data_IF_381819322671
#
_entry.id   IF_381819322671
#
_cell.length_a   1.000
_cell.length_b   1.000
_cell.length_c   1.000
_cell.angle_alpha   90.00
_cell.angle_beta   90.00
_cell.angle_gamma   90.00
#
_symmetry.space_group_name_H-M   'P 1'
#
loop_
_entity.id
_entity.type
_entity.pdbx_description
1 polymer ?
#
# COMPACT_ATOMS: atom_id res chain seq x y z
N UNK A 1 18.79 -29.66 14.35
CA UNK A 1 19.20 -29.38 12.54
C UNK A 1 18.08 -29.51 11.85
N UNK A 2 17.20 -30.73 11.82
CA UNK A 2 15.97 -31.04 10.78
C UNK A 2 15.30 -29.60 10.94
N UNK A 3 14.80 -28.99 12.14
CA UNK A 3 13.62 -28.03 12.02
C UNK A 3 14.86 -27.12 11.79
N UNK A 4 15.76 -26.64 12.02
CA UNK A 4 16.83 -25.60 11.77
C UNK A 4 16.78 -25.55 9.78
N UNK A 5 16.75 -26.49 9.23
CA UNK A 5 17.12 -26.07 7.87
C UNK A 5 15.76 -26.03 7.51
N UNK A 6 15.11 -26.59 7.84
CA UNK A 6 13.32 -26.00 7.36
C UNK A 6 13.24 -24.67 7.28
N UNK A 7 13.71 -24.23 8.59
CA UNK A 7 13.17 -22.41 8.65
C UNK A 7 14.06 -21.89 7.51
N UNK A 8 15.73 -22.40 7.52
CA UNK A 8 16.26 -21.79 6.95
C UNK A 8 16.33 -21.85 5.49
N UNK A 9 15.36 -23.07 4.68
CA UNK A 9 15.12 -23.30 3.36
C UNK A 9 13.66 -22.93 3.04
N UNK A 10 13.11 -22.67 4.23
CA UNK A 10 11.30 -22.17 3.53
C UNK A 10 11.47 -20.87 2.38
N UNK A 11 11.11 -21.16 1.17
CA UNK A 11 10.39 -20.50 0.39
C UNK A 11 8.96 -18.96 0.82
N UNK A 12 9.82 -18.34 2.06
CA UNK A 12 8.40 -18.08 2.50
C UNK A 12 7.31 -18.52 2.88
N UNK A 13 6.88 -19.92 3.31
CA UNK A 13 5.91 -20.72 3.68
C UNK A 13 6.00 -20.73 5.20
N UNK A 14 5.04 -20.06 5.38
CA UNK A 14 4.68 -19.61 6.82
C UNK A 14 4.75 -20.83 7.93
N UNK A 15 3.96 -22.04 7.39
CA UNK A 15 3.28 -23.39 7.83
C UNK A 15 4.42 -24.23 7.60
N UNK A 16 5.69 -23.99 7.00
CA UNK A 16 6.67 -24.61 7.05
C UNK A 16 7.68 -24.26 8.15
N UNK A 17 7.89 -22.89 8.32
CA UNK A 17 8.93 -21.96 9.24
C UNK A 17 7.86 -22.52 10.77
N UNK A 18 6.81 -22.52 10.92
CA UNK A 18 6.17 -22.92 12.33
C UNK A 18 6.64 -24.46 12.77
N UNK A 19 6.40 -25.15 11.39
CA UNK A 19 7.19 -26.83 11.67
C UNK A 19 8.12 -26.78 12.06
N UNK A 20 8.71 -26.36 11.24
CA UNK A 20 10.58 -26.19 11.51
C UNK A 20 10.83 -25.84 12.74
N UNK A 21 9.70 -24.74 13.64
CA UNK A 21 10.23 -24.14 14.92
C UNK A 21 9.89 -25.18 15.89
N UNK A 22 8.18 -26.11 15.63
CA UNK A 22 8.53 -27.14 16.86
C UNK A 22 8.82 -28.15 16.68
N UNK A 23 9.45 -28.77 15.43
CA UNK A 23 10.85 -29.52 15.58
C UNK A 23 11.88 -29.35 16.17
N UNK A 24 12.65 -28.23 16.00
CA UNK A 24 13.61 -27.89 16.85
C UNK A 24 13.34 -27.49 17.67
N UNK A 25 12.11 -26.67 18.72
CA UNK A 25 11.91 -26.62 19.94
C UNK A 25 11.73 -27.59 20.76
N UNK A 26 10.86 -29.11 20.07
CA UNK A 26 11.18 -30.36 20.25
C UNK A 26 12.12 -31.15 21.23
N UNK A 27 13.20 -30.94 19.55
CA UNK A 27 14.80 -31.30 19.79
C UNK A 27 15.40 -30.63 20.96
N UNK A 28 15.24 -29.44 21.18
CA UNK A 28 16.39 -28.75 21.82
C UNK A 28 15.74 -28.94 23.77
N UNK A 29 14.37 -29.01 23.71
CA UNK A 29 13.88 -29.39 24.92
C UNK A 29 14.16 -31.25 25.72
N UNK A 30 14.08 -31.63 24.52
CA UNK A 30 14.49 -33.50 24.52
C UNK A 30 15.80 -33.30 24.65
N UNK A 31 16.75 -32.97 24.41
CA UNK A 31 18.42 -32.82 24.74
C UNK A 31 19.11 -31.91 25.80
N UNK A 32 18.35 -30.73 26.12
CA UNK A 32 18.35 -29.85 26.98
C UNK A 32 18.93 -30.25 28.60
N UNK A 33 17.93 -31.98 29.27
CA UNK A 33 18.35 -31.73 30.22
C UNK A 33 19.33 -32.91 30.26
N UNK A 34 19.82 -33.60 29.46
CA UNK A 34 20.72 -34.54 29.02
C UNK A 34 22.91 -34.33 29.48
N UNK A 35 22.92 -32.87 28.92
CA UNK A 35 23.96 -32.25 29.18
C UNK A 35 23.94 -32.08 30.91
N UNK A 36 23.44 -31.38 31.73
CA UNK A 36 23.36 -31.08 33.28
C UNK A 36 23.57 -33.15 33.67
N UNK A 37 23.09 -33.76 33.67
CA UNK A 37 22.58 -34.85 33.93
C UNK A 37 24.30 -35.75 33.66
N UNK A 38 24.66 -35.51 32.47
CA UNK A 38 25.82 -35.79 32.63
C UNK A 38 27.31 -35.43 33.26
N UNK A 39 26.66 -34.11 33.23
CA UNK A 39 28.14 -33.04 33.66
C UNK A 39 28.16 -33.72 35.20
N UNK A 40 26.53 -34.27 35.79
CA UNK A 40 26.57 -34.02 37.14
C UNK A 40 26.81 -35.86 37.22
N UNK A 41 26.71 -36.87 36.66
CA UNK A 41 27.36 -37.80 36.73
C UNK A 41 28.62 -38.36 36.81
N UNK A 42 29.83 -37.12 35.81
CA UNK A 42 30.88 -37.40 35.75
C UNK A 42 31.40 -36.57 37.14
N UNK A 43 30.72 -36.24 37.86
CA UNK A 43 31.29 -34.66 38.85
C UNK A 43 31.34 -35.63 40.07
N UNK A 44 32.01 -35.59 41.13
CA UNK A 44 32.23 -35.71 42.56
C UNK A 44 30.82 -35.87 43.68
N UNK A 45 30.50 -37.02 43.82
CA UNK A 45 29.23 -37.01 44.81
C UNK A 45 28.74 -35.78 45.46
N UNK A 46 29.98 -35.25 46.37
CA UNK A 46 29.55 -34.06 46.87
C UNK A 46 28.75 -32.78 46.01
N UNK A 47 28.74 -32.53 44.87
CA UNK A 47 28.79 -31.44 44.01
C UNK A 47 27.28 -31.78 43.01
N UNK A 48 27.58 -33.46 42.81
CA UNK A 48 26.54 -33.44 41.81
C UNK A 48 25.06 -32.47 42.29
N UNK A 49 24.35 -32.61 43.02
CA UNK A 49 22.78 -32.27 43.30
C UNK A 49 23.41 -30.45 42.76
N UNK A 50 24.19 -29.73 43.20
CA UNK A 50 24.42 -28.16 43.00
C UNK A 50 24.41 -28.15 41.55
N UNK A 51 25.43 -29.17 40.27
CA UNK A 51 25.46 -28.80 39.09
C UNK A 51 24.29 -28.44 38.70
N UNK A 52 23.13 -29.90 38.58
CA UNK A 52 22.03 -30.06 38.34
C UNK A 52 21.29 -28.65 38.76
N UNK A 53 21.10 -28.70 39.97
CA UNK A 53 20.13 -26.92 40.57
C UNK A 53 20.66 -25.98 40.33
N UNK A 54 21.81 -25.58 40.11
CA UNK A 54 22.33 -24.31 39.00
C UNK A 54 21.66 -24.25 37.76
N UNK A 55 21.88 -25.00 36.97
CA UNK A 55 21.53 -25.58 35.10
C UNK A 55 19.93 -25.29 35.39
N UNK A 56 19.12 -25.99 36.58
CA UNK A 56 17.75 -25.63 36.25
C UNK A 56 17.32 -24.62 37.22
N UNK A 57 17.85 -23.67 37.74
CA UNK A 57 17.83 -22.56 38.25
C UNK A 57 17.69 -21.20 36.87
N UNK A 58 18.78 -21.57 36.46
CA UNK A 58 18.99 -20.77 35.24
C UNK A 58 17.78 -20.69 33.82
N UNK A 59 17.79 -22.21 33.79
CA UNK A 59 16.62 -22.76 32.70
C UNK A 59 15.31 -21.84 33.18
N UNK A 60 14.83 -21.90 34.43
CA UNK A 60 13.61 -21.11 34.57
C UNK A 60 13.65 -19.74 34.87
N UNK A 61 14.85 -19.32 35.05
CA UNK A 61 15.50 -17.94 35.04
C UNK A 61 15.13 -17.41 33.51
N UNK A 62 15.78 -17.83 32.64
CA UNK A 62 15.32 -17.45 30.58
C UNK A 62 14.30 -17.79 31.34
N UNK A 63 13.45 -18.66 31.15
CA UNK A 63 12.50 -19.30 31.02
C UNK A 63 11.06 -17.82 31.52
N UNK A 64 11.35 -17.55 33.19
CA UNK A 64 10.83 -16.76 33.09
C UNK A 64 11.09 -15.19 32.07
N UNK A 65 12.29 -14.75 32.39
CA UNK A 65 12.71 -13.66 31.47
C UNK A 65 12.13 -13.91 30.18
N UNK A 66 11.80 -14.74 29.31
CA UNK A 66 11.09 -14.78 28.26
C UNK A 66 10.10 -14.85 27.88
N UNK A 67 8.99 -14.67 29.47
CA UNK A 67 7.46 -14.85 29.47
C UNK A 67 7.28 -13.15 30.19
N UNK A 68 8.23 -12.62 30.48
CA UNK A 68 8.00 -11.33 31.35
C UNK A 68 8.23 -10.40 30.00
N UNK A 69 9.42 -10.69 29.19
CA UNK A 69 9.54 -9.90 27.97
C UNK A 69 8.45 -10.26 27.08
N UNK A 70 7.99 -11.14 26.40
CA UNK A 70 6.73 -11.41 25.68
C UNK A 70 5.22 -10.54 26.53
N UNK A 71 5.16 -10.31 28.06
CA UNK A 71 3.83 -9.94 28.70
C UNK A 71 4.28 -8.36 27.97
N UNK A 72 5.56 -8.03 28.64
CA UNK A 72 5.85 -6.47 28.30
C UNK A 72 5.77 -5.74 26.92
N UNK A 73 6.22 -6.67 25.84
CA UNK A 73 6.16 -6.18 24.25
C UNK A 73 4.30 -6.38 24.23
N UNK A 74 3.61 -7.67 24.80
CA UNK A 74 2.26 -7.51 24.38
C UNK A 74 1.14 -6.39 25.02
N UNK A 75 1.91 -5.78 26.38
CA UNK A 75 0.99 -4.63 26.58
C UNK A 75 1.50 -3.45 26.62
N UNK A 76 2.68 -3.66 26.19
CA UNK A 76 3.38 -1.72 25.85
C UNK A 76 3.05 -1.54 24.51
N UNK A 77 3.69 -2.61 23.71
CA UNK A 77 3.15 -2.32 22.02
C UNK A 77 1.79 -3.18 21.53
N UNK A 78 1.29 -1.78 22.18
CA UNK A 78 0.10 -2.58 21.40
C UNK A 78 -0.16 -2.31 20.10
N UNK A 79 -1.07 -3.70 19.63
CA UNK A 79 -1.41 -3.58 18.06
C UNK A 79 -1.97 -2.22 16.88
N UNK A 80 -2.47 -1.41 18.00
CA UNK A 80 -2.43 0.16 17.59
C UNK A 80 -1.65 0.75 17.68
N UNK A 81 -0.13 0.77 18.79
CA UNK A 81 0.10 1.71 19.08
C UNK A 81 1.43 1.49 17.90
N UNK A 82 0.98 0.65 16.25
CA UNK A 82 1.76 0.19 15.21
C UNK A 82 2.75 0.88 14.69
N UNK A 83 3.21 1.96 15.07
CA UNK A 83 3.88 2.67 14.22
C UNK A 83 5.74 2.19 14.45
N UNK A 84 6.35 1.67 15.80
CA UNK A 84 7.62 1.50 15.25
C UNK A 84 7.93 -0.13 14.98
N UNK A 85 7.21 -1.05 14.66
CA UNK A 85 7.54 -2.69 14.21
C UNK A 85 8.00 -2.80 12.93
N UNK A 86 7.64 -1.90 12.05
CA UNK A 86 7.58 -1.40 10.83
C UNK A 86 9.11 -0.90 10.41
N UNK A 87 9.54 0.13 11.22
CA UNK A 87 10.43 0.86 11.41
C UNK A 87 12.02 0.24 11.28
N UNK A 88 12.11 -1.09 11.97
CA UNK A 88 12.89 -1.88 12.13
C UNK A 88 13.65 -2.55 11.21
N UNK A 89 12.55 -2.73 10.21
CA UNK A 89 13.08 -3.10 8.50
C UNK A 89 14.08 -1.93 7.51
N UNK A 90 13.47 -0.67 8.32
CA UNK A 90 13.91 0.14 7.46
C UNK A 90 15.14 0.33 8.26
N UNK A 91 15.92 0.24 9.05
CA UNK A 91 17.31 -0.29 9.08
C UNK A 91 17.86 -1.29 9.01
N UNK A 92 17.47 -2.35 8.37
CA UNK A 92 18.20 -3.63 8.18
C UNK A 92 17.95 -3.39 6.60
N UNK A 93 19.93 -3.73 6.67
CA UNK A 93 20.47 -3.69 5.58
C UNK A 93 19.98 -4.97 4.32
N UNK A 94 19.42 -5.24 4.65
CA UNK A 94 18.98 -6.46 3.67
C UNK A 94 17.27 -6.13 3.22
N UNK A 95 16.71 -4.65 3.70
CA UNK A 95 15.57 -3.83 3.46
C UNK A 95 15.39 -3.61 2.03
N UNK A 96 14.41 -4.05 1.01
CA UNK A 96 14.85 -3.30 -0.57
C UNK A 96 13.42 -2.81 -0.93
N UNK A 97 12.46 -2.12 0.10
CA UNK A 97 11.56 -1.09 -0.20
C UNK A 97 10.24 -2.09 0.28
N UNK A 98 9.12 -1.40 0.39
CA UNK A 98 7.92 -1.57 0.84
C UNK A 98 6.66 -0.96 0.16
N UNK A 99 5.22 -1.40 -0.07
CA UNK A 99 3.96 -1.07 -0.50
C UNK A 99 3.34 -0.32 1.37
N UNK A 100 3.08 0.94 1.50
CA UNK A 100 2.37 1.13 2.11
C UNK A 100 0.92 1.58 2.03
N UNK A 101 0.59 0.79 2.77
CA UNK A 101 -1.24 1.23 3.09
C UNK A 101 -1.88 1.73 4.17
N UNK A 102 -3.36 2.02 4.24
CA UNK A 102 -3.48 2.54 5.31
C UNK A 102 -3.45 1.76 6.98
N UNK A 103 -3.42 2.22 7.98
CA UNK A 103 -3.63 4.10 7.67
C UNK A 103 -2.42 4.40 7.60
N UNK A 104 -0.91 4.03 7.66
CA UNK A 104 0.29 4.76 7.66
C UNK A 104 0.65 5.80 6.49
N UNK A 105 -0.04 5.51 5.33
CA UNK A 105 0.04 6.73 4.16
C UNK A 105 0.16 7.90 4.65
N UNK A 106 0.32 8.34 5.55
CA UNK A 106 -0.11 10.14 5.94
C UNK A 106 1.52 10.07 7.03
N UNK A 107 1.74 9.30 7.50
CA UNK A 107 2.67 9.13 8.69
C UNK A 107 4.41 9.11 8.25
N UNK A 108 4.34 8.41 7.34
CA UNK A 108 5.83 7.30 6.51
C UNK A 108 6.38 8.37 6.09
N UNK A 109 6.57 9.32 5.98
CA UNK A 109 7.19 10.50 5.35
C UNK A 109 8.03 11.03 6.22
N UNK A 110 7.78 10.97 8.13
CA UNK A 110 8.44 11.15 8.75
C UNK A 110 10.15 10.10 8.74
N UNK A 111 10.16 9.44 8.42
CA UNK A 111 11.55 8.08 8.40
C UNK A 111 11.43 7.90 6.68
N UNK A 112 11.41 9.05 6.01
CA UNK A 112 12.26 8.77 4.56
C UNK A 112 13.03 10.27 4.78
N UNK A 113 14.23 9.97 4.53
CA UNK A 113 15.24 10.69 4.17
C UNK A 113 14.76 11.96 3.20
N UNK A 114 14.02 11.63 2.05
CA UNK A 114 13.35 12.13 1.16
C UNK A 114 12.27 11.58 0.61
N UNK A 115 11.14 12.78 0.27
CA UNK A 115 10.02 12.31 -0.42
C UNK A 115 9.76 13.41 -1.75
N UNK A 116 9.54 12.27 -2.79
CA UNK A 116 8.92 12.84 -4.24
C UNK A 116 8.46 14.33 -4.35
N UNK A 117 8.29 15.38 -4.83
CA UNK A 117 7.54 16.45 -4.83
C UNK A 117 6.16 15.92 -5.84
N UNK A 118 6.03 14.86 -6.06
CA UNK A 118 4.19 14.14 -6.44
C UNK A 118 4.02 13.97 -4.90
N UNK A 119 4.82 12.96 -4.06
CA UNK A 119 4.13 12.71 -2.92
C UNK A 119 4.00 13.71 -1.87
N UNK A 120 4.83 14.70 -1.69
CA UNK A 120 4.73 15.74 -1.06
C UNK A 120 2.67 16.25 -1.29
N UNK A 121 3.06 16.42 -2.44
CA UNK A 121 1.42 17.75 -2.97
C UNK A 121 0.48 16.47 -2.86
N UNK A 122 0.99 15.49 -3.09
CA UNK A 122 -0.67 14.35 -2.89
C UNK A 122 -0.54 14.01 -1.25
N UNK A 123 0.77 14.60 -0.45
CA UNK A 123 0.38 14.33 1.58
C UNK A 123 0.12 12.83 1.13
N UNK A 124 0.70 11.85 0.47
CA UNK A 124 0.79 10.24 0.88
C UNK A 124 1.51 9.87 0.44
N UNK A 125 2.26 8.69 1.01
CA UNK A 125 3.21 7.54 0.59
C UNK A 125 2.49 6.15 0.48
N UNK A 126 2.92 5.90 -0.79
CA UNK A 126 1.76 4.30 -1.04
C UNK A 126 3.40 3.59 -1.10
N UNK A 127 4.61 3.76 -1.33
CA UNK A 127 6.01 3.33 -1.45
C UNK A 127 6.77 3.61 -1.04
N UNK A 128 7.85 2.78 -0.88
CA UNK A 128 9.27 3.32 0.11
C UNK A 128 10.27 2.34 -1.08
N UNK A 129 11.04 3.85 -1.24
CA UNK A 129 12.27 2.90 -2.17
C UNK A 129 13.32 3.05 -1.28
N UNK A 130 14.55 2.43 -1.45
CA UNK A 130 16.21 2.11 -1.16
C UNK A 130 16.65 2.75 -1.37
N UNK A 131 17.74 4.10 -1.74
CA UNK A 131 18.61 4.53 -2.23
C UNK A 131 19.75 4.32 -1.97
N UNK A 132 20.73 4.03 -3.17
CA UNK A 132 22.22 4.29 -2.61
C UNK A 132 22.99 5.25 -2.88
N UNK A 133 22.82 6.67 -2.46
CA UNK A 133 23.17 7.69 -3.02
C UNK A 133 25.03 8.32 -2.08
N UNK A 134 25.96 7.65 -2.75
CA UNK A 134 27.11 8.14 -2.86
C UNK A 134 27.76 7.13 -1.43
N UNK A 135 26.88 5.19 -1.24
CA UNK A 135 27.34 4.49 -0.70
C UNK A 135 26.71 4.96 0.72
N UNK A 136 25.94 5.74 0.85
CA UNK A 136 24.86 6.58 1.91
C UNK A 136 23.82 5.80 1.30
N UNK A 137 22.86 4.51 2.29
CA UNK A 137 21.49 3.94 1.83
C UNK A 137 20.71 5.56 2.45
N UNK A 138 19.81 5.86 1.85
CA UNK A 138 18.95 6.76 1.98
C UNK A 138 17.13 5.79 1.29
N UNK A 139 16.06 6.32 2.32
CA UNK A 139 14.90 5.70 2.08
C UNK A 139 13.85 7.34 1.36
N UNK A 140 14.05 7.52 0.22
CA UNK A 140 12.96 7.74 -0.43
C UNK A 140 11.25 7.49 -0.44
N UNK A 141 10.66 8.32 -0.35
CA UNK A 141 9.32 7.89 0.02
C UNK A 141 8.60 8.75 -1.35
N UNK A 142 7.10 7.75 -2.05
CA UNK A 142 7.26 7.96 -3.22
C UNK A 142 5.62 7.80 -3.18
N UNK A 143 4.57 8.04 -4.31
CA UNK A 143 3.20 7.86 -4.37
C UNK A 143 2.94 6.91 -6.23
N UNK A 144 3.01 5.75 -6.23
CA UNK A 144 2.54 5.26 -7.36
C UNK A 144 1.01 5.06 -8.08
N UNK A 145 -0.07 5.52 -6.58
CA UNK A 145 -1.17 5.66 -7.05
C UNK A 145 -1.30 6.21 -8.54
N UNK A 146 -0.41 7.52 -8.39
CA UNK A 146 -0.87 8.57 -9.49
C UNK A 146 -0.44 8.23 -10.67
N UNK A 147 0.72 7.40 -10.42
CA UNK A 147 1.30 7.00 -12.07
C UNK A 147 0.83 5.56 -12.10
N UNK A 148 0.26 4.75 -11.58
CA UNK A 148 -0.79 3.61 -12.29
C UNK A 148 -1.79 4.42 -12.78
N UNK A 149 -2.73 5.45 -11.84
CA UNK A 149 -3.97 5.82 -12.39
C UNK A 149 -3.65 6.71 -13.61
N UNK A 150 -2.66 7.55 -13.75
CA UNK A 150 -2.06 8.04 -15.05
C UNK A 150 -1.78 6.90 -16.55
N UNK A 151 -1.27 5.51 -16.00
CA UNK A 151 -1.12 4.25 -17.04
C UNK A 151 -2.60 4.06 -17.51
N UNK A 152 -3.17 3.95 -16.55
CA UNK A 152 -5.08 3.54 -17.27
C UNK A 152 -5.23 4.82 -17.68
N UNK A 153 -5.20 5.76 -17.39
CA UNK A 153 -5.56 6.98 -18.31
C UNK A 153 -4.68 6.66 -19.97
N UNK A 154 -3.71 6.90 -20.00
CA UNK A 154 -2.79 6.52 -20.98
C UNK A 154 -3.48 5.34 -21.84
N UNK A 155 -3.36 4.12 -21.52
CA UNK A 155 -3.87 2.83 -22.07
C UNK A 155 -5.21 2.70 -22.67
N UNK A 156 -6.73 3.43 -21.72
CA UNK A 156 -7.57 3.58 -21.69
C UNK A 156 -8.26 4.31 -22.77
N UNK A 157 -7.37 5.46 -22.69
CA UNK A 157 -8.14 6.60 -23.62
C UNK A 157 -6.92 7.03 -24.96
N UNK A 158 -6.84 6.67 -25.54
CA UNK A 158 -5.64 6.64 -26.74
C UNK A 158 -6.01 7.98 -27.49
N UNK A 159 -5.03 8.75 -27.87
CA UNK A 159 -5.11 9.90 -28.34
C UNK A 159 -5.80 10.78 -27.91
N UNK A 160 -6.13 10.93 -26.52
CA UNK A 160 -6.71 11.99 -25.54
C UNK A 160 -5.52 13.14 -26.29
N UNK A 161 -4.47 12.96 -25.98
CA UNK A 161 -3.16 14.24 -25.94
C UNK A 161 -3.02 14.71 -27.19
N UNK A 162 -4.41 14.14 -28.89
CA UNK A 162 -3.56 14.70 -29.50
C UNK A 162 -4.93 15.93 -29.41
N UNK A 163 -5.88 15.52 -28.82
CA UNK A 163 -7.27 16.59 -29.21
C UNK A 163 -6.38 17.99 -29.00
N UNK A 164 -7.01 18.69 -30.58
CA UNK A 164 -6.83 20.36 -30.17
C UNK A 164 -7.55 21.26 -28.95
N UNK A 165 -8.85 20.10 -28.31
CA UNK A 165 -9.27 21.08 -27.31
C UNK A 165 -8.61 20.52 -26.06
N UNK A 166 -8.55 21.49 -25.17
CA UNK A 166 -8.13 21.42 -23.24
C UNK A 166 -9.08 19.90 -23.05
N UNK A 167 -8.56 19.28 -22.33
CA UNK A 167 -9.32 18.04 -21.72
C UNK A 167 -9.54 18.83 -20.85
N UNK A 168 -10.44 17.91 -19.94
CA UNK A 168 -11.48 18.13 -18.73
C UNK A 168 -11.39 16.91 -18.26
N UNK A 169 -11.07 16.85 -16.96
CA UNK A 169 -10.92 15.54 -15.99
C UNK A 169 -12.06 16.05 -15.17
N UNK A 170 -12.64 15.36 -14.56
CA UNK A 170 -13.56 15.40 -13.30
C UNK A 170 -13.09 14.37 -12.19
N UNK A 171 -12.88 14.59 -11.06
CA UNK A 171 -12.64 14.19 -9.85
C UNK A 171 -13.88 14.28 -8.86
N UNK A 172 -14.57 12.96 -8.33
CA UNK A 172 -15.72 12.75 -7.45
C UNK A 172 -14.95 13.01 -6.00
N UNK A 173 -14.68 13.27 -5.21
CA UNK A 173 -14.42 12.86 -3.82
C UNK A 173 -13.12 14.05 -3.03
N UNK A 174 -12.93 14.61 -2.25
CA UNK A 174 -11.90 14.95 -1.45
C UNK A 174 -11.35 14.37 -0.79
N UNK A 175 -10.99 13.22 -0.49
CA UNK A 175 -10.18 12.31 0.35
C UNK A 175 -8.77 12.01 -0.45
N UNK A 176 -7.92 10.84 0.39
CA UNK A 176 -6.24 11.08 -0.15
C UNK A 176 -6.20 10.53 -1.78
N UNK A 177 -6.97 9.82 -1.84
CA UNK A 177 -7.63 9.35 -3.63
C UNK A 177 -7.68 10.35 -4.34
N UNK A 178 -8.38 11.39 -4.20
CA UNK A 178 -8.84 12.40 -5.19
C UNK A 178 -7.20 12.90 -5.21
N UNK A 179 -6.32 13.30 -4.19
CA UNK A 179 -5.16 14.11 -4.36
C UNK A 179 -4.46 13.18 -5.56
N UNK A 180 -4.56 11.90 -5.19
CA UNK A 180 -3.94 10.87 -6.14
C UNK A 180 -4.64 11.01 -7.64
N UNK A 181 -5.49 11.17 -8.26
CA UNK A 181 -6.36 11.92 -8.87
C UNK A 181 -6.35 12.61 -9.75
N UNK A 182 -6.36 14.18 -9.19
CA UNK A 182 -5.72 15.27 -9.37
C UNK A 182 -4.39 15.29 -10.18
N UNK A 183 -3.30 14.81 -9.06
CA UNK A 183 -1.99 14.43 -10.11
C UNK A 183 -1.78 13.62 -11.25
N UNK A 184 -2.64 12.31 -11.31
CA UNK A 184 -2.40 11.50 -12.25
C UNK A 184 -2.83 12.12 -13.86
N UNK A 185 -4.41 13.23 -13.27
CA UNK A 185 -4.80 13.97 -14.33
C UNK A 185 -4.18 14.78 -14.98
N UNK A 186 -2.72 15.10 -14.53
CA UNK A 186 -1.80 16.12 -14.59
C UNK A 186 -0.95 15.71 -15.46
N UNK A 187 -0.17 14.23 -14.72
CA UNK A 187 0.80 13.84 -15.26
C UNK A 187 0.32 13.02 -16.83
N UNK A 188 -0.86 12.74 -17.05
CA UNK A 188 -1.48 12.21 -18.20
C UNK A 188 -1.73 13.81 -19.40
N UNK A 189 -1.64 15.30 -18.83
CA UNK A 189 -1.36 16.51 -19.55
C UNK A 189 -2.51 17.02 -19.54
N UNK A 190 -3.75 16.37 -18.54
CA UNK A 190 -4.84 17.68 -18.10
C UNK A 190 -5.22 19.09 -17.59
N UNK A 191 -4.87 19.98 -18.27
CA UNK A 191 -4.53 21.24 -18.07
C UNK A 191 -5.69 21.87 -17.09
N UNK A 192 -7.16 21.55 -16.90
CA UNK A 192 -8.48 21.88 -16.25
C UNK A 192 -9.00 20.51 -15.88
N UNK A 193 -8.77 20.52 -14.36
CA UNK A 193 -9.40 19.68 -13.57
C UNK A 193 -11.10 19.91 -12.60
N UNK A 194 -11.81 19.47 -12.78
CA UNK A 194 -13.24 19.82 -12.22
C UNK A 194 -13.11 18.96 -10.44
N UNK A 195 -13.28 19.43 -9.59
CA UNK A 195 -13.67 18.74 -8.20
C UNK A 195 -14.50 18.84 -7.47
N UNK A 196 -15.34 18.13 -7.36
CA UNK A 196 -17.25 17.76 -6.61
C UNK A 196 -16.83 16.94 -5.39
N UNK A 197 -17.14 17.53 -4.10
CA UNK A 197 -17.20 16.68 -2.97
C UNK A 197 -18.45 17.62 -2.21
N UNK A 198 -19.19 16.79 -0.97
CA UNK A 198 -20.25 16.96 -0.35
C UNK A 198 -19.65 18.06 0.58
N UNK A 199 -18.70 17.99 1.32
CA UNK A 199 -18.20 18.91 2.19
C UNK A 199 -17.13 20.05 1.02
N UNK A 200 -17.77 21.18 0.67
CA UNK A 200 -16.73 22.23 -0.04
C UNK A 200 -15.67 22.43 0.54
N UNK A 201 -15.85 22.84 1.66
CA UNK A 201 -14.21 23.21 2.22
C UNK A 201 -13.27 22.22 1.92
N UNK A 202 -13.53 21.36 2.24
CA UNK A 202 -12.02 20.12 1.33
C UNK A 202 -11.74 20.18 0.04
N UNK A 203 -13.23 20.50 -0.67
CA UNK A 203 -12.45 20.50 -2.04
C UNK A 203 -11.53 21.38 -2.67
N UNK A 204 -11.93 22.95 -1.65
CA UNK A 204 -10.91 23.86 -1.73
C UNK A 204 -9.65 23.95 -1.13
N UNK A 205 -9.53 23.27 -0.17
CA UNK A 205 -8.18 22.88 0.10
C UNK A 205 -7.24 22.32 -0.58
N UNK A 206 -7.71 21.16 -1.68
CA UNK A 206 -6.98 20.25 -2.93
C UNK A 206 -7.06 21.36 -3.67
N UNK A 207 -7.62 21.75 -4.16
CA UNK A 207 -8.10 23.11 -4.90
C UNK A 207 -7.00 24.26 -5.07
N UNK A 208 -6.56 24.40 -3.62
CA UNK A 208 -5.28 25.49 -3.26
C UNK A 208 -3.99 24.69 -3.20
N UNK A 209 -4.10 23.56 -2.57
CA UNK A 209 -2.39 23.20 -3.02
C UNK A 209 -2.11 22.72 -3.99
N UNK A 210 -2.93 21.89 -5.21
CA UNK A 210 -2.74 22.40 -6.24
C UNK A 210 -2.43 23.35 -7.50
N UNK A 211 -3.04 24.30 -7.07
CA UNK A 211 -3.19 25.56 -7.95
C UNK A 211 -2.00 25.78 -8.59
N UNK A 212 -1.01 25.46 -8.01
CA UNK A 212 0.56 25.92 -8.85
C UNK A 212 0.56 24.84 -10.08
N UNK A 213 0.16 23.43 -10.27
CA UNK A 213 0.30 22.50 -11.34
C UNK A 213 -0.81 22.78 -11.72
N UNK A 214 -1.95 23.03 -11.56
CA UNK A 214 -3.07 23.04 -12.75
C UNK A 214 -3.98 23.92 -12.14
N UNK A 215 -5.33 24.11 -13.28
CA UNK A 215 -6.50 24.69 -12.78
C UNK A 215 -7.31 24.28 -12.60
N UNK A 216 -7.59 23.86 -10.71
CA UNK A 216 -8.08 22.81 -10.27
C UNK A 216 -9.97 24.22 -9.86
N UNK A 217 -11.01 23.44 -10.31
CA UNK A 217 -12.53 24.15 -10.25
C UNK A 217 -12.92 23.47 -9.52
N UNK A 218 -13.56 23.78 -8.28
CA UNK A 218 -14.92 23.25 -7.68
C UNK A 218 -15.94 23.66 -8.13
N UNK A 219 -16.77 22.53 -8.25
CA UNK A 219 -18.33 22.29 -8.88
C UNK A 219 -19.12 22.67 -7.57
N UNK A 220 -20.07 23.44 -7.72
CA UNK A 220 -20.88 23.46 -6.87
C UNK A 220 -22.51 22.82 -7.17
N UNK A 221 -22.40 23.50 -8.41
CA UNK A 221 -23.70 22.98 -8.99
C UNK A 221 -23.82 22.15 -10.49
N UNK A 222 -24.65 21.14 -10.74
CA UNK A 222 -24.98 20.58 -12.00
C UNK A 222 -24.97 21.60 -13.06
N UNK A 223 -25.40 22.97 -12.98
CA UNK A 223 -25.44 23.59 -14.34
C UNK A 223 -24.21 24.17 -14.48
N UNK A 224 -23.26 24.05 -13.25
CA UNK A 224 -21.65 24.48 -14.34
C UNK A 224 -20.66 23.39 -14.91
N UNK A 225 -21.37 22.33 -14.56
CA UNK A 225 -20.90 21.14 -15.21
C UNK A 225 -21.36 21.07 -16.40
N UNK A 226 -22.59 21.31 -17.06
CA UNK A 226 -23.27 21.06 -18.11
C UNK A 226 -22.18 22.17 -19.49
N UNK A 227 -21.69 23.55 -19.26
CA UNK A 227 -21.14 24.17 -19.80
C UNK A 227 -19.19 23.38 -19.90
N UNK A 228 -18.74 22.42 -19.29
CA UNK A 228 -17.53 20.96 -19.08
C UNK A 228 -18.05 19.91 -19.47
N UNK A 229 -18.52 19.58 -20.32
CA UNK A 229 -18.46 18.16 -20.75
C UNK A 229 -17.22 17.47 -20.29
N UNK A 230 -17.30 16.32 -19.17
CA UNK A 230 -15.96 15.20 -19.20
C UNK A 230 -15.41 14.70 -20.26
N UNK A 231 -14.06 14.81 -19.83
CA UNK A 231 -13.50 13.58 -21.37
C UNK A 231 -12.71 12.57 -20.00
N UNK A 232 -12.36 13.05 -19.39
CA UNK A 232 -12.19 11.52 -17.86
C UNK A 232 -12.94 11.60 -16.48
N UNK A 233 -13.74 11.08 -16.02
CA UNK A 233 -14.16 11.16 -14.65
C UNK A 233 -13.87 9.61 -14.05
N UNK A 234 -13.03 10.51 -12.87
CA UNK A 234 -12.17 9.45 -11.74
C UNK A 234 -13.43 9.59 -10.31
N UNK A 235 -14.12 8.51 -9.76
CA UNK A 235 -14.44 8.26 -8.61
C UNK A 235 -13.42 8.01 -7.53
N UNK A 236 -13.47 8.57 -6.30
CA UNK A 236 -12.37 8.38 -5.40
C UNK A 236 -12.87 8.38 -4.18
N UNK A 237 -14.82 8.37 -4.19
CA UNK A 237 -15.42 7.78 -3.18
C UNK A 237 -15.88 6.43 -3.11
N UNK A 238 -15.98 5.78 -1.75
CA UNK A 238 -16.29 4.52 -1.36
C UNK A 238 -17.38 4.37 -2.28
N UNK A 239 -17.64 3.26 -2.99
CA UNK A 239 -18.76 2.59 -3.80
C UNK A 239 -19.86 2.39 -2.81
N UNK A 240 -19.82 1.98 -1.80
CA UNK A 240 -21.25 2.04 -1.08
C UNK A 240 -21.69 3.01 -0.33
N UNK A 241 -21.15 4.22 -0.51
CA UNK A 241 -21.76 5.53 -0.44
C UNK A 241 -22.37 6.53 -1.60
N UNK A 242 -22.66 5.64 -2.13
CA UNK A 242 -23.05 6.44 -3.87
C UNK A 242 -24.20 5.77 -4.41
N UNK A 243 -25.16 6.47 -4.96
CA UNK A 243 -25.94 5.76 -5.94
C UNK A 243 -25.95 5.95 -7.45
N UNK A 244 -26.63 4.82 -8.29
CA UNK A 244 -26.29 5.64 -9.74
C UNK A 244 -27.33 7.21 -10.06
N UNK A 245 -27.95 7.05 -9.18
CA UNK A 245 -29.34 8.39 -9.20
C UNK A 245 -28.12 9.90 -8.90
N UNK A 246 -27.07 9.67 -7.88
CA UNK A 246 -26.40 10.23 -7.53
C UNK A 246 -25.43 10.96 -8.89
N UNK A 247 -25.21 10.27 -10.24
CA UNK A 247 -24.42 10.22 -11.02
C UNK A 247 -25.32 10.62 -12.42
N UNK A 248 -26.59 10.62 -12.40
CA UNK A 248 -27.97 10.98 -13.37
C UNK A 248 -27.77 12.18 -14.06
N UNK A 249 -27.50 13.09 -13.38
CA UNK A 249 -27.07 14.86 -13.52
C UNK A 249 -25.19 14.89 -13.98
N UNK A 250 -24.06 14.09 -14.04
CA UNK A 250 -22.99 13.96 -14.72
C UNK A 250 -23.35 14.21 -16.12
N UNK A 251 -22.68 15.22 -16.76
CA UNK A 251 -22.60 15.53 -18.20
C UNK A 251 -21.21 14.99 -18.99
N UNK A 252 -21.69 14.12 -19.57
CA UNK A 252 -20.56 13.17 -20.69
C UNK A 252 -20.62 13.91 -21.68
N UNK A 253 -18.96 14.25 -22.16
CA UNK A 253 -18.57 14.31 -23.54
C UNK A 253 -19.24 12.92 -24.65
N UNK A 254 -20.15 13.50 -25.36
CA UNK A 254 -20.86 13.05 -26.57
C UNK A 254 -20.08 12.07 -27.54
N UNK A 255 -18.43 12.49 -27.76
CA UNK A 255 -17.96 11.66 -28.35
C UNK A 255 -17.13 10.67 -27.52
N UNK A 256 -17.64 10.48 -26.56
CA UNK A 256 -16.94 9.68 -25.42
C UNK A 256 -15.98 10.25 -24.34
N UNK A 257 -15.66 9.13 -23.65
CA UNK A 257 -14.61 9.28 -22.79
C UNK A 257 -14.18 7.86 -21.98
N UNK A 258 -13.63 8.50 -20.66
CA UNK A 258 -12.87 7.66 -20.12
C UNK A 258 -13.61 7.62 -18.53
N UNK A 259 -14.31 6.99 -17.61
CA UNK A 259 -14.42 6.55 -16.78
C UNK A 259 -13.90 5.47 -15.48
N UNK A 260 -13.01 5.77 -14.64
CA UNK A 260 -12.24 5.17 -13.58
C UNK A 260 -12.76 5.62 -12.60
N UNK A 261 -13.27 3.92 -11.66
CA UNK A 261 -13.74 4.23 -10.24
C UNK A 261 -12.39 3.60 -9.37
N UNK A 262 -11.86 4.47 -8.23
CA UNK A 262 -10.90 3.48 -7.58
C UNK A 262 -11.15 2.90 -6.35
N UNK A 263 -12.55 2.46 -5.90
CA UNK A 263 -13.62 1.31 -5.46
C UNK A 263 -13.21 0.45 -6.21
N UNK A 264 -12.71 -0.45 -5.66
CA UNK A 264 -12.99 -2.36 -6.40
C UNK A 264 -13.30 -3.13 -6.11
N UNK A 265 -14.46 -2.56 -4.73
CA UNK A 265 -15.46 -3.67 -4.33
C UNK A 265 -16.68 -2.64 -4.20
N UNK A 266 -18.01 -3.31 -4.92
CA UNK A 266 -17.79 -3.98 -6.13
C UNK A 266 -17.55 -3.68 -7.44
N UNK A 267 -16.70 -4.38 -8.02
CA UNK A 267 -16.21 -4.51 -9.24
C UNK A 267 -16.98 -3.39 -10.11
N UNK A 268 -18.27 -3.49 -10.34
CA UNK A 268 -19.28 -3.10 -10.62
C UNK A 268 -19.74 -1.69 -10.02
N UNK A 269 -18.85 -0.95 -9.76
CA UNK A 269 -19.68 0.60 -8.80
C UNK A 269 -20.84 1.07 -9.49
N UNK A 270 -21.75 1.77 -8.97
CA UNK A 270 -22.95 3.00 -9.15
C UNK A 270 -21.88 3.80 -10.50
N UNK A 271 -21.02 4.48 -10.27
CA UNK A 271 -20.35 5.26 -11.39
C UNK A 271 -19.86 4.30 -12.14
N UNK A 272 -19.43 3.81 -12.54
CA UNK A 272 -18.83 2.91 -13.73
C UNK A 272 -20.13 2.40 -14.34
N UNK A 273 -21.08 1.80 -13.36
CA UNK A 273 -22.58 1.52 -14.15
C UNK A 273 -23.44 2.63 -15.44
N UNK A 274 -23.12 3.86 -14.65
CA UNK A 274 -23.69 4.90 -15.18
C UNK A 274 -23.26 5.01 -16.16
N UNK A 275 -21.36 4.96 -16.18
CA UNK A 275 -20.91 5.80 -17.47
C UNK A 275 -21.01 4.68 -18.85
N UNK A 276 -21.13 3.37 -18.39
CA UNK A 276 -21.29 2.35 -19.28
C UNK A 276 -22.82 2.33 -20.17
N UNK A 277 -23.72 2.98 -19.49
CA UNK A 277 -24.49 3.44 -20.12
C UNK A 277 -24.90 4.79 -21.64
N UNK A 278 -23.43 5.22 -21.14
CA UNK A 278 -22.97 6.48 -22.14
C UNK A 278 -22.29 5.82 -23.23
N UNK A 279 -22.96 6.16 -24.84
CA UNK A 279 -22.19 6.15 -25.95
C UNK A 279 -20.90 6.25 -26.05
N UNK A 280 -20.14 5.45 -26.75
CA UNK A 280 -18.31 6.20 -26.74
C UNK A 280 -17.81 5.78 -25.03
N UNK A 281 -18.14 5.79 -23.84
CA UNK A 281 -17.42 5.70 -22.97
C UNK A 281 -17.09 4.33 -22.53
N UNK A 282 -15.47 4.24 -21.89
CA UNK A 282 -15.18 3.18 -21.60
C UNK A 282 -14.84 3.30 -19.94
N UNK A 283 -14.52 2.63 -19.20
CA UNK A 283 -14.71 2.32 -17.73
C UNK A 283 -13.20 1.32 -17.82
N UNK A 284 -12.77 1.61 -16.47
CA UNK A 284 -11.84 1.15 -15.95
C UNK A 284 -12.08 1.16 -14.47
N UNK A 285 -11.82 0.10 -14.01
CA UNK A 285 -12.20 -0.77 -12.32
C UNK A 285 -10.97 -0.30 -11.01
N UNK A 286 -11.16 -0.50 -10.08
CA UNK A 286 -10.08 -0.27 -9.02
C UNK A 286 -9.21 -1.57 -9.29
N UNK A 287 -9.48 -2.46 -9.53
CA UNK A 287 -8.55 -3.28 -9.72
C UNK A 287 -7.58 -3.15 -11.02
N UNK A 288 -7.83 -2.61 -12.15
CA UNK A 288 -7.05 -2.24 -13.53
C UNK A 288 -6.15 -1.12 -12.37
N UNK A 289 -6.39 -0.13 -11.75
CA UNK A 289 -5.87 0.89 -10.99
C UNK A 289 -4.73 0.34 -10.02
N UNK A 290 -5.13 -0.69 -9.12
CA UNK A 290 -4.33 -1.76 -8.28
C UNK A 290 -3.08 -2.54 -9.02
N UNK A 291 -3.72 -3.01 -10.19
CA UNK A 291 -2.38 -3.48 -10.77
C UNK A 291 -1.24 -3.01 -11.36
N UNK A 292 -1.46 -1.41 -12.10
CA UNK A 292 -0.98 -0.45 -12.72
C UNK A 292 0.03 0.25 -11.64
N UNK A 293 -0.60 0.53 -10.60
CA UNK A 293 0.49 0.95 -9.22
C UNK A 293 1.55 -0.20 -8.83
N UNK A 294 0.85 -1.35 -8.96
CA UNK A 294 1.71 -2.66 -8.48
C UNK A 294 2.70 -2.85 -9.42
N UNK A 295 2.29 -2.69 -10.78
CA UNK A 295 3.35 -3.10 -11.74
C UNK A 295 4.42 -1.67 -11.48
N UNK A 296 4.27 -0.42 -11.15
CA UNK A 296 4.96 0.65 -11.05
C UNK A 296 6.09 0.31 -9.89
N UNK A 297 5.54 -0.38 -8.44
CA UNK A 297 6.40 -0.49 -7.30
C UNK A 297 6.98 -1.28 -7.78
N UNK A 298 7.11 -2.36 -8.26
CA UNK A 298 7.59 -3.59 -9.02
C UNK A 298 8.96 -3.36 -9.49
N UNK A 299 9.00 -2.26 -10.63
CA UNK A 299 10.00 -1.69 -11.31
C UNK A 299 10.75 -1.06 -11.20
N UNK A 300 10.34 -0.32 -9.72
CA UNK A 300 10.80 0.66 -9.04
C UNK A 300 11.63 0.21 -7.87
N UNK A 301 11.52 -1.01 -7.53
CA UNK A 301 12.33 -1.75 -6.66
C UNK A 301 13.48 -2.73 -7.67
N UNK A 302 13.02 -3.69 -8.88
CA UNK A 302 13.48 -4.82 -8.99
C UNK A 302 14.48 -3.70 -10.04
N UNK A 303 14.19 -2.93 -10.84
CA UNK A 303 14.85 -2.24 -11.78
C UNK A 303 13.93 -3.32 -13.45
N UNK A 304 13.31 -4.23 -13.15
CA UNK A 304 12.70 -5.11 -14.25
C UNK A 304 10.99 -4.94 -14.26
N UNK A 305 11.07 -5.43 -15.96
CA UNK A 305 9.45 -5.25 -15.75
C UNK A 305 8.60 -6.17 -15.40
N UNK A 306 7.28 -5.87 -14.79
CA UNK A 306 6.69 -7.17 -14.17
C UNK A 306 6.12 -8.12 -15.35
N UNK A 307 5.84 -9.61 -14.46
CA UNK A 307 5.03 -10.19 -15.38
C UNK A 307 3.12 -10.29 -14.98
N UNK A 308 3.31 -9.01 -16.10
CA UNK A 308 1.61 -8.17 -15.61
C UNK A 308 0.76 -9.43 -16.02
N UNK A 309 0.65 -10.49 -17.07
CA UNK A 309 -0.74 -11.27 -17.68
C UNK A 309 -0.42 -12.27 -16.02
N UNK A 310 0.41 -12.71 -15.42
CA UNK A 310 0.60 -13.70 -14.23
C UNK A 310 -0.45 -12.81 -13.11
N UNK A 311 0.13 -11.84 -12.84
CA UNK A 311 -0.14 -10.68 -11.85
C UNK A 311 -1.70 -10.39 -11.97
N UNK A 312 -2.06 -9.79 -13.06
CA UNK A 312 -3.56 -9.71 -13.23
C UNK A 312 -4.02 -10.98 -12.74
N UNK A 313 -3.97 -11.80 -13.54
CA UNK A 313 -5.25 -13.42 -12.95
C UNK A 313 -5.02 -13.97 -11.90
N UNK A 314 -3.54 -13.61 -11.28
CA UNK A 314 -3.89 -13.90 -9.16
C UNK A 314 -4.81 -13.27 -9.00
N UNK A 315 -4.58 -11.52 -9.13
CA UNK A 315 -5.54 -10.77 -8.43
C UNK A 315 -6.84 -10.48 -8.88
N UNK A 316 -6.71 -10.92 -9.98
CA UNK A 316 -8.42 -11.25 -10.51
C UNK A 316 -9.35 -12.21 -10.24
N UNK A 317 -8.15 -13.44 -9.82
CA UNK A 317 -8.83 -14.45 -9.55
C UNK A 317 -10.02 -14.04 -7.70
N UNK A 318 -8.87 -13.37 -7.20
CA UNK A 318 -9.43 -12.83 -5.66
C UNK A 318 -10.11 -12.03 -5.12
N UNK A 319 -10.94 -11.63 -6.04
CA UNK A 319 -11.54 -10.50 -5.91
C UNK A 319 -12.82 -10.36 -6.73
#
# INVERSE_FOLDING_TARGET
MVGAAMQTGSPGLVDLIMAGRAIAGLGIGAVAPVIPVYIAEVSPPSIRGRLVGFFEIGSQGAQMCGFWVNYVVKKTISPEAGASQWRTLLVDPAFGGASVTMPYKLEVHRFCDHVTERAQLIGAINTILVRDEDGRRTIEGDNTDCHGLSQVIRDRFPGHSQKSTPQVGWVIGAGGASRAAIMALHLAGFSRVFISNRTREKAERIAKDFAALLKVEIIDSWEHMNAHPADVVIGTVPAESVLESDFARLVWNAEGGLCIDMSYKPLQTPLLRTAQKQAGWVTADGVDVLLEQAYCQFKLWTGLDSPRAIIAKAVRQSN
#
